data_IF_789985292285
#
_entry.id   IF_789985292285
#
_cell.length_a   1.000
_cell.length_b   1.000
_cell.length_c   1.000
_cell.angle_alpha   90.00
_cell.angle_beta   90.00
_cell.angle_gamma   90.00
#
_symmetry.space_group_name_H-M   'P 1'
#
loop_
_entity.id
_entity.type
_entity.pdbx_description
1 polymer ?
#
# COMPACT_ATOMS: atom_id res chain seq x y z
N UNK A 1 -12.74 -26.75 -16.28
CA UNK A 1 -11.86 -25.49 -16.68
C UNK A 1 -12.59 -24.22 -17.92
N UNK A 2 -12.98 -25.44 -19.06
CA UNK A 2 -13.87 -24.13 -20.11
C UNK A 2 -14.63 -23.78 -19.50
N UNK A 3 -15.64 -23.79 -18.52
CA UNK A 3 -16.71 -22.91 -18.24
C UNK A 3 -16.25 -21.20 -16.73
N UNK A 4 -14.75 -21.45 -16.71
CA UNK A 4 -14.42 -20.47 -15.90
C UNK A 4 -13.69 -19.45 -16.85
N UNK A 5 -13.75 -19.72 -18.05
CA UNK A 5 -12.74 -19.53 -18.86
C UNK A 5 -14.02 -17.87 -20.22
N UNK A 6 -15.25 -18.63 -19.79
CA UNK A 6 -16.17 -17.54 -20.78
C UNK A 6 -16.18 -16.02 -20.34
N UNK A 7 -15.93 -15.03 -21.04
CA UNK A 7 -16.08 -13.85 -20.81
C UNK A 7 -17.57 -13.58 -20.88
N UNK A 8 -18.15 -12.77 -19.79
CA UNK A 8 -19.56 -12.71 -19.08
C UNK A 8 -19.74 -13.65 -17.98
N UNK A 9 -19.10 -14.77 -17.56
CA UNK A 9 -19.78 -15.12 -16.40
C UNK A 9 -19.61 -14.58 -15.35
N UNK A 10 -20.49 -14.04 -14.43
CA UNK A 10 -20.67 -13.54 -13.11
C UNK A 10 -20.20 -14.57 -12.03
N UNK A 11 -19.15 -15.77 -12.42
CA UNK A 11 -18.93 -16.62 -11.41
C UNK A 11 -18.22 -15.93 -10.47
N UNK A 12 -18.22 -16.04 -8.87
CA UNK A 12 -17.59 -15.65 -8.12
C UNK A 12 -17.03 -16.29 -7.37
N UNK A 13 -15.62 -16.55 -6.44
CA UNK A 13 -14.84 -17.68 -6.25
C UNK A 13 -14.73 -16.78 -4.51
N UNK A 14 -15.16 -17.90 -3.18
CA UNK A 14 -14.75 -16.80 -2.30
C UNK A 14 -13.47 -17.61 -1.49
N UNK A 15 -12.68 -16.89 -1.42
CA UNK A 15 -11.67 -17.20 -1.06
C UNK A 15 -11.00 -16.76 0.12
N UNK A 16 -10.18 -17.42 1.10
CA UNK A 16 -9.15 -17.39 2.12
C UNK A 16 -7.49 -16.71 1.43
N UNK A 17 -7.11 -15.85 2.25
CA UNK A 17 -5.75 -15.17 2.36
C UNK A 17 -4.84 -16.06 3.33
N UNK A 18 -4.25 -16.78 3.14
CA UNK A 18 -2.80 -16.87 2.95
C UNK A 18 -1.60 -17.05 4.06
N UNK A 19 -1.51 -16.41 5.13
CA UNK A 19 0.29 -15.68 5.33
C UNK A 19 1.34 -17.21 5.01
N UNK A 20 2.18 -16.81 3.96
CA UNK A 20 2.86 -17.58 3.40
C UNK A 20 4.37 -16.76 3.64
N UNK A 21 5.41 -17.63 4.40
CA UNK A 21 6.68 -16.85 4.42
C UNK A 21 7.67 -17.65 3.94
N UNK A 22 8.50 -17.08 3.02
CA UNK A 22 9.73 -17.54 2.50
C UNK A 22 10.68 -18.44 3.23
N UNK A 23 10.65 -19.68 2.62
CA UNK A 23 12.02 -20.53 3.04
C UNK A 23 12.80 -20.97 2.67
N UNK A 24 14.11 -20.15 2.63
CA UNK A 24 15.15 -20.62 1.72
C UNK A 24 15.86 -22.09 2.63
N UNK A 25 16.25 -22.96 1.55
CA UNK A 25 16.69 -24.16 2.01
C UNK A 25 18.51 -23.95 2.20
N UNK A 26 19.06 -24.00 3.15
CA UNK A 26 20.54 -24.09 3.45
C UNK A 26 21.59 -24.49 2.33
N UNK A 27 21.13 -25.96 2.09
CA UNK A 27 21.88 -26.73 1.35
C UNK A 27 21.07 -26.85 -0.22
N UNK A 28 20.04 -26.41 -0.57
CA UNK A 28 19.96 -26.10 -1.69
C UNK A 28 19.54 -24.75 -2.20
N UNK A 29 19.52 -24.44 -3.47
CA UNK A 29 18.93 -23.22 -3.99
C UNK A 29 17.69 -22.87 -4.38
N UNK A 30 16.83 -23.98 -4.04
CA UNK A 30 15.51 -24.17 -4.13
C UNK A 30 14.79 -23.19 -2.83
N UNK A 31 14.25 -21.90 -3.11
CA UNK A 31 12.85 -21.29 -2.66
C UNK A 31 11.94 -21.69 -2.51
N UNK A 32 10.83 -21.59 -1.92
CA UNK A 32 9.53 -22.27 -1.10
C UNK A 32 9.00 -21.21 -0.61
N UNK A 33 7.50 -21.04 -0.30
CA UNK A 33 6.83 -20.31 0.55
C UNK A 33 5.61 -21.67 1.47
N UNK A 34 6.03 -21.05 2.38
CA UNK A 34 5.60 -22.22 3.48
C UNK A 34 4.28 -21.13 4.32
N UNK A 35 3.28 -22.19 4.19
CA UNK A 35 2.17 -21.68 4.87
C UNK A 35 2.10 -21.49 6.69
N UNK A 36 1.92 -20.20 7.15
CA UNK A 36 2.43 -20.45 8.68
C UNK A 36 1.29 -20.75 9.60
N UNK A 37 -0.07 -21.19 8.65
CA UNK A 37 -1.27 -21.71 9.47
C UNK A 37 -1.54 -20.39 10.02
N UNK A 38 -1.12 -19.43 9.73
CA UNK A 38 -2.02 -17.94 10.20
C UNK A 38 -2.77 -17.29 8.72
N UNK A 39 -4.31 -16.62 8.76
CA UNK A 39 -5.13 -16.14 7.59
C UNK A 39 -4.87 -14.74 8.14
N UNK A 40 -4.55 -14.40 7.04
CA UNK A 40 -4.61 -12.32 6.79
C UNK A 40 -6.06 -11.85 6.95
N UNK A 41 -6.54 -11.37 7.57
CA UNK A 41 -7.74 -10.66 8.01
C UNK A 41 -7.44 -9.25 6.93
N UNK A 42 -8.85 -9.45 5.91
CA UNK A 42 -8.55 -8.64 4.59
C UNK A 42 -9.37 -6.89 5.08
N UNK A 43 -9.57 -6.69 6.24
CA UNK A 43 -10.65 -5.64 6.84
C UNK A 43 -9.80 -4.64 8.26
N UNK A 44 -8.87 -4.92 8.78
CA UNK A 44 -8.28 -4.15 8.94
C UNK A 44 -8.40 -2.68 9.60
N UNK A 45 -8.85 -2.00 8.43
CA UNK A 45 -9.25 -0.98 8.49
C UNK A 45 -10.07 0.27 9.26
N UNK A 46 -11.02 -0.54 10.15
CA UNK A 46 -11.69 -0.34 11.36
C UNK A 46 -11.82 -1.22 12.60
N UNK A 47 -10.89 -1.90 12.06
CA UNK A 47 -11.00 -2.95 13.48
C UNK A 47 -10.13 -1.45 14.42
N UNK A 48 -11.18 -1.01 15.27
CA UNK A 48 -10.91 -0.38 17.31
C UNK A 48 -10.67 -1.60 18.09
N UNK A 49 -9.67 -1.04 17.96
CA UNK A 49 -9.19 -1.99 19.33
C UNK A 49 -10.15 -2.67 20.07
N UNK A 50 -11.44 -2.54 20.14
CA UNK A 50 -12.24 -3.15 20.97
C UNK A 50 -13.40 -4.12 20.20
N UNK A 51 -13.45 -4.50 18.67
CA UNK A 51 -13.88 -5.18 18.26
C UNK A 51 -13.44 -6.88 18.63
N UNK A 52 -13.66 -7.51 19.71
CA UNK A 52 -13.24 -8.41 20.12
C UNK A 52 -14.01 -10.19 19.40
N UNK A 53 -14.77 -9.60 18.47
CA UNK A 53 -15.11 -10.66 17.66
C UNK A 53 -14.94 -10.68 15.79
N UNK A 54 -13.45 -11.48 15.90
CA UNK A 54 -13.32 -11.75 14.57
C UNK A 54 -14.36 -12.67 13.88
N UNK A 55 -15.40 -12.01 13.41
CA UNK A 55 -16.13 -12.80 12.20
C UNK A 55 -15.39 -13.57 10.95
N UNK A 56 -16.08 -14.93 10.48
CA UNK A 56 -15.37 -15.44 9.16
C UNK A 56 -15.54 -14.58 7.96
N UNK A 57 -16.15 -13.78 7.79
CA UNK A 57 -16.41 -12.53 6.87
C UNK A 57 -15.12 -12.01 6.67
N UNK A 58 -14.39 -11.56 8.18
CA UNK A 58 -13.31 -10.90 7.43
C UNK A 58 -12.20 -11.74 7.34
N UNK A 59 -12.01 -12.80 6.88
CA UNK A 59 -10.66 -13.41 6.40
C UNK A 59 -11.25 -14.16 4.55
N UNK A 60 -12.45 -13.64 4.13
CA UNK A 60 -12.64 -14.05 3.30
C UNK A 60 -12.85 -12.81 2.05
N UNK A 61 -12.40 -13.27 0.82
CA UNK A 61 -12.61 -12.12 -0.03
C UNK A 61 -13.44 -13.19 -1.44
N UNK A 62 -13.99 -12.14 -2.48
CA UNK A 62 -14.29 -12.56 -3.30
C UNK A 62 -13.90 -11.98 -4.69
N UNK A 63 -13.32 -13.30 -5.04
CA UNK A 63 -12.51 -13.04 -6.83
C UNK A 63 -13.48 -13.29 -7.70
N UNK A 64 -13.20 -13.00 -9.11
CA UNK A 64 -14.15 -13.73 -9.86
C UNK A 64 -13.22 -14.42 -10.84
N UNK A 65 -13.93 -15.49 -11.17
CA UNK A 65 -13.91 -16.81 -11.32
C UNK A 65 -12.19 -17.03 -12.43
N UNK A 66 -12.56 -15.79 -13.64
CA UNK A 66 -11.46 -15.96 -14.48
C UNK A 66 -9.83 -15.00 -13.79
N UNK A 67 -9.80 -14.79 -12.81
CA UNK A 67 -8.83 -14.53 -12.43
C UNK A 67 -8.01 -15.54 -11.27
N UNK A 68 -8.82 -16.50 -11.16
CA UNK A 68 -8.74 -18.20 -10.25
C UNK A 68 -7.76 -18.95 -10.94
N UNK A 69 -6.46 -18.96 -10.50
CA UNK A 69 -5.52 -19.91 -11.01
C UNK A 69 -5.04 -21.04 -10.01
N UNK A 70 -5.24 -22.43 -11.06
CA UNK A 70 -4.95 -23.70 -9.79
C UNK A 70 -3.45 -23.49 -9.35
N UNK A 71 -2.93 -24.07 -8.20
CA UNK A 71 -1.62 -23.58 -7.60
C UNK A 71 -1.65 -25.80 -6.73
N UNK A 72 -0.91 -25.98 -7.41
CA UNK A 72 -0.83 -27.60 -6.73
C UNK A 72 0.80 -27.90 -5.50
N UNK A 73 0.08 -26.91 -4.12
CA UNK A 73 1.68 -26.91 -3.24
C UNK A 73 1.76 -28.59 -2.69
N UNK A 74 3.18 -28.91 -2.42
CA UNK A 74 3.24 -30.13 -1.45
C UNK A 74 3.45 -29.85 -0.31
N UNK A 75 2.89 -31.39 0.32
CA UNK A 75 2.81 -31.13 2.13
C UNK A 75 3.96 -31.81 2.78
N UNK A 76 4.80 -30.68 3.67
CA UNK A 76 5.96 -30.88 3.86
C UNK A 76 5.53 -31.40 5.17
N UNK A 77 6.59 -31.68 6.48
CA UNK A 77 6.49 -31.76 7.57
C UNK A 77 7.22 -29.90 7.84
N UNK A 78 6.61 -29.26 9.02
CA UNK A 78 7.43 -28.16 9.35
C UNK A 78 8.08 -28.84 10.58
N UNK A 79 9.13 -28.64 11.33
CA UNK A 79 9.11 -28.51 12.93
C UNK A 79 8.96 -27.44 13.49
N UNK A 80 8.01 -27.23 14.20
CA UNK A 80 7.61 -26.08 14.85
C UNK A 80 8.50 -25.40 15.71
N UNK A 81 9.06 -24.19 15.48
CA UNK A 81 10.05 -23.27 16.18
C UNK A 81 9.05 -22.93 17.39
N UNK A 82 9.05 -23.60 17.97
CA UNK A 82 8.28 -22.60 19.14
C UNK A 82 9.26 -21.48 19.83
N UNK A 83 8.89 -20.54 19.70
CA UNK A 83 9.50 -18.86 20.13
C UNK A 83 9.45 -19.34 21.52
N UNK A 84 10.17 -19.42 22.01
CA UNK A 84 10.20 -19.54 23.39
C UNK A 84 10.55 -18.27 23.81
N UNK A 85 9.22 -17.36 23.99
CA UNK A 85 9.28 -16.34 24.53
C UNK A 85 10.47 -15.76 25.65
N UNK A 86 11.63 -14.71 25.28
CA UNK A 86 12.97 -14.67 26.58
C UNK A 86 11.75 -13.64 27.54
N UNK A 87 11.55 -14.05 28.77
CA UNK A 87 11.04 -13.03 29.82
C UNK A 87 10.67 -14.32 31.20
N UNK A 88 11.89 -14.20 32.07
CA UNK A 88 11.76 -13.41 32.78
C UNK A 88 10.84 -13.92 34.16
N UNK A 89 11.53 -14.97 35.37
CA UNK A 89 12.33 -14.38 35.81
C UNK A 89 12.83 -16.16 36.36
N UNK A 90 14.24 -15.80 37.15
CA UNK A 90 14.87 -16.85 37.95
C UNK A 90 14.04 -17.47 38.42
N UNK A 91 14.01 -19.22 38.72
CA UNK A 91 13.30 -19.42 39.65
C UNK A 91 13.27 -21.11 39.86
N UNK A 92 14.52 -21.60 40.04
CA UNK A 92 15.16 -23.28 40.73
C UNK A 92 15.05 -24.00 39.97
N UNK A 93 16.20 -24.65 39.56
CA UNK A 93 16.38 -25.84 39.34
C UNK A 93 15.48 -27.37 39.64
N UNK A 94 14.96 -28.28 38.99
CA UNK A 94 15.37 -29.25 39.38
C UNK A 94 14.15 -30.01 38.39
N UNK A 95 13.58 -31.19 37.60
CA UNK A 95 14.48 -32.54 37.49
C UNK A 95 13.71 -33.15 36.56
N UNK A 96 14.36 -34.22 35.38
CA UNK A 96 14.09 -35.30 34.51
C UNK A 96 12.34 -34.94 33.86
N UNK A 97 12.55 -33.70 32.77
CA UNK A 97 11.41 -34.03 32.40
C UNK A 97 11.73 -34.30 31.28
N UNK A 98 10.78 -35.53 30.57
CA UNK A 98 10.64 -35.97 29.46
C UNK A 98 10.85 -35.22 28.24
N UNK A 99 12.18 -35.16 27.52
CA UNK A 99 12.57 -34.21 26.30
C UNK A 99 11.16 -34.95 25.16
N UNK A 100 9.81 -34.38 25.26
CA UNK A 100 9.00 -34.34 24.15
C UNK A 100 10.03 -34.30 22.84
N UNK A 101 9.61 -35.01 22.07
CA UNK A 101 10.36 -34.59 20.45
C UNK A 101 9.49 -33.53 19.98
N UNK A 102 10.24 -32.54 18.94
CA UNK A 102 9.37 -31.99 18.34
C UNK A 102 8.43 -32.51 17.53
N UNK A 103 7.01 -32.30 17.50
CA UNK A 103 5.93 -33.26 16.59
C UNK A 103 6.10 -32.41 15.39
N UNK A 104 6.66 -32.77 14.30
CA UNK A 104 6.78 -32.19 13.37
C UNK A 104 5.26 -32.19 12.59
N UNK A 105 4.79 -31.23 12.43
CA UNK A 105 3.28 -30.70 12.13
C UNK A 105 2.98 -30.85 10.56
N UNK A 106 2.16 -31.08 9.65
CA UNK A 106 2.18 -31.16 8.10
C UNK A 106 1.98 -29.86 7.72
N UNK A 107 2.38 -29.10 6.57
CA UNK A 107 1.94 -27.75 6.18
C UNK A 107 2.20 -27.84 5.02
N UNK A 108 1.78 -26.90 3.93
CA UNK A 108 1.62 -26.67 2.60
C UNK A 108 3.40 -25.77 2.41
N UNK A 109 3.68 -26.37 1.18
CA UNK A 109 5.29 -25.72 0.47
C UNK A 109 4.65 -25.71 -0.97
N UNK A 110 4.56 -24.37 -1.28
CA UNK A 110 4.43 -23.41 -2.68
C UNK A 110 5.50 -23.43 -3.10
N UNK A 111 6.53 -24.20 -4.11
CA UNK A 111 7.57 -23.73 -5.21
C UNK A 111 7.56 -22.47 -5.38
N UNK A 112 8.99 -22.05 -5.22
CA UNK A 112 8.67 -20.66 -5.79
C UNK A 112 8.36 -20.51 -7.58
N UNK A 113 9.20 -21.10 -8.20
CA UNK A 113 8.62 -21.41 -9.37
C UNK A 113 7.61 -21.58 -9.96
N UNK A 114 6.87 -22.21 -9.83
CA UNK A 114 5.25 -22.32 -9.40
C UNK A 114 4.99 -20.91 -9.15
N UNK A 115 5.06 -20.52 -7.84
CA UNK A 115 4.40 -19.46 -7.69
C UNK A 115 4.89 -18.12 -9.09
N UNK A 116 5.82 -18.25 -9.84
CA UNK A 116 6.25 -17.11 -10.44
C UNK A 116 5.83 -17.21 -11.72
N UNK A 117 5.19 -19.24 -12.38
CA UNK A 117 4.67 -19.46 -13.48
C UNK A 117 3.21 -18.57 -13.62
N UNK A 118 3.18 -19.00 -12.58
CA UNK A 118 1.10 -18.53 -12.36
C UNK A 118 0.87 -17.10 -11.91
N UNK A 119 1.75 -16.63 -11.53
CA UNK A 119 1.58 -14.98 -11.24
C UNK A 119 1.96 -14.11 -12.91
N UNK A 120 2.82 -14.90 -13.72
CA UNK A 120 2.64 -14.26 -15.40
C UNK A 120 1.69 -14.59 -15.78
N UNK A 121 1.48 -15.71 -15.38
CA UNK A 121 -0.16 -16.44 -16.43
C UNK A 121 -0.99 -15.20 -16.06
N UNK A 122 -1.35 -14.96 -14.49
CA UNK A 122 -2.36 -14.21 -13.95
C UNK A 122 -1.85 -12.86 -14.84
N UNK A 123 -1.08 -12.53 -14.86
CA UNK A 123 -0.85 -11.19 -15.45
C UNK A 123 -1.13 -11.01 -16.80
N UNK A 124 -0.67 -11.59 -17.70
CA UNK A 124 -0.70 -11.93 -19.08
C UNK A 124 -2.62 -12.09 -19.15
N UNK A 125 -3.07 -12.48 -17.99
CA UNK A 125 -4.87 -12.64 -18.43
C UNK A 125 -5.17 -11.22 -18.26
N UNK A 126 -4.79 -10.27 -17.51
CA UNK A 126 -4.90 -9.19 -17.59
C UNK A 126 -4.93 -8.45 -18.61
N UNK A 127 -4.37 -8.92 -20.03
CA UNK A 127 -3.95 -8.23 -20.85
C UNK A 127 -3.42 -7.01 -20.63
N UNK A 128 -2.43 -6.73 -20.36
CA UNK A 128 -1.94 -5.46 -20.17
C UNK A 128 -1.45 -4.24 -21.41
N UNK A 129 -1.12 -5.27 -22.55
CA UNK A 129 -0.54 -4.60 -23.30
C UNK A 129 -2.12 -4.02 -23.97
N UNK A 130 -3.85 -3.93 -23.74
CA UNK A 130 -4.67 -3.77 -24.30
C UNK A 130 -4.99 -2.61 -23.38
N UNK A 131 -6.45 -1.83 -24.01
CA UNK A 131 -6.89 -0.81 -23.78
C UNK A 131 -7.43 -1.49 -22.50
N UNK A 132 -7.90 -2.33 -22.18
CA UNK A 132 -8.80 -3.53 -21.61
C UNK A 132 -8.16 -3.67 -19.99
N UNK A 133 -6.99 -3.56 -19.94
CA UNK A 133 -6.09 -3.64 -18.54
C UNK A 133 -6.64 -2.36 -17.50
N UNK A 134 -7.40 -1.68 -17.94
CA UNK A 134 -8.20 -0.57 -16.87
C UNK A 134 -9.11 -1.18 -16.35
N UNK A 135 -9.74 -1.74 -17.26
CA UNK A 135 -11.34 -2.26 -17.16
C UNK A 135 -10.91 -3.83 -16.31
N UNK A 136 -9.86 -4.65 -16.79
CA UNK A 136 -9.46 -6.03 -16.09
C UNK A 136 -9.01 -5.45 -14.89
N UNK A 137 -8.04 -4.17 -14.37
CA UNK A 137 -7.72 -3.86 -13.40
C UNK A 137 -8.59 -3.82 -11.77
N UNK A 138 -10.11 -3.66 -12.53
CA UNK A 138 -10.61 -3.15 -11.86
C UNK A 138 -11.98 -4.04 -11.17
N UNK A 139 -11.12 -5.43 -11.24
CA UNK A 139 -11.16 -6.76 -11.16
C UNK A 139 -10.84 -7.73 -10.21
N UNK A 140 -9.61 -6.75 -10.20
CA UNK A 140 -8.37 -7.25 -8.78
C UNK A 140 -8.80 -7.05 -7.84
N UNK A 141 -8.90 -8.18 -6.43
CA UNK A 141 -9.16 -7.78 -5.52
C UNK A 141 -8.47 -6.69 -4.88
N UNK A 142 -9.05 -5.21 -3.97
CA UNK A 142 -7.72 -4.70 -3.69
C UNK A 142 -7.63 -4.94 -1.95
N UNK A 143 -6.35 -5.31 -1.96
CA UNK A 143 -6.06 -5.53 -0.17
C UNK A 143 -5.34 -4.46 0.39
N UNK A 144 -5.86 -3.90 1.56
CA UNK A 144 -5.47 -2.74 2.46
C UNK A 144 -3.98 -3.24 3.35
N UNK A 145 -3.60 -1.97 2.75
CA UNK A 145 -1.95 -2.95 3.74
C UNK A 145 -1.72 -1.16 4.49
N UNK A 146 -1.28 -1.25 5.39
CA UNK A 146 -1.05 0.17 6.40
C UNK A 146 -0.09 0.50 5.92
N UNK A 147 0.66 0.00 5.37
CA UNK A 147 1.97 0.79 4.41
C UNK A 147 2.26 -0.27 3.23
N UNK A 148 2.87 0.31 2.15
CA UNK A 148 3.41 -0.20 0.96
C UNK A 148 4.95 -1.14 1.79
N UNK A 149 4.51 -1.81 1.19
CA UNK A 149 5.87 -2.78 1.47
C UNK A 149 6.97 -1.91 0.45
N UNK A 150 7.47 -0.95 0.36
CA UNK A 150 8.56 -0.52 0.02
C UNK A 150 9.76 -1.53 0.46
N UNK A 151 10.25 -1.93 1.00
CA UNK A 151 11.09 -3.01 1.85
C UNK A 151 10.88 -4.30 1.85
N UNK A 152 11.54 -5.08 1.17
CA UNK A 152 11.73 -6.82 1.39
C UNK A 152 11.93 -6.98 2.57
N UNK A 153 12.04 -8.70 2.70
CA UNK A 153 12.10 -8.98 4.47
C UNK A 153 13.26 -8.58 5.00
N UNK A 154 14.41 -7.97 4.42
CA UNK A 154 15.61 -7.92 4.97
C UNK A 154 15.51 -5.88 5.21
N UNK A 155 14.58 -5.41 5.04
CA UNK A 155 14.27 -4.12 5.32
C UNK A 155 14.54 -3.23 4.36
N UNK A 156 15.41 -3.52 3.40
CA UNK A 156 15.84 -2.67 2.05
C UNK A 156 15.04 -1.86 1.25
N UNK A 157 15.00 -0.92 0.64
CA UNK A 157 14.16 -0.57 -0.03
C UNK A 157 13.58 -1.69 -1.47
N UNK A 158 12.82 -1.87 -1.89
CA UNK A 158 12.80 -3.08 -3.25
C UNK A 158 12.12 -2.13 -4.41
N UNK A 159 11.15 -0.97 -4.30
CA UNK A 159 10.91 -0.41 -5.27
C UNK A 159 11.18 0.81 -5.29
N UNK A 160 12.71 0.70 -5.94
CA UNK A 160 13.77 2.10 -6.41
C UNK A 160 13.18 2.23 -7.47
N UNK A 161 13.15 3.39 -8.07
CA UNK A 161 12.66 3.55 -9.28
C UNK A 161 13.86 4.00 -9.91
N UNK A 162 15.51 3.48 -10.73
CA UNK A 162 16.28 3.35 -10.75
C UNK A 162 16.33 3.99 -12.09
N UNK A 163 17.09 5.23 -12.02
CA UNK A 163 16.84 6.25 -13.41
C UNK A 163 15.96 7.44 -13.99
N UNK A 164 15.49 7.98 -12.48
CA UNK A 164 14.91 8.94 -12.40
C UNK A 164 15.60 10.33 -13.06
N UNK A 165 15.18 10.45 -14.74
CA UNK A 165 15.47 11.65 -15.32
C UNK A 165 16.26 12.18 -14.20
N UNK A 166 16.55 13.44 -14.51
CA UNK A 166 17.47 14.64 -14.02
C UNK A 166 15.95 15.71 -13.90
N UNK A 167 15.61 16.04 -15.21
CA UNK A 167 14.06 16.49 -14.70
C UNK A 167 13.13 16.23 -14.10
N UNK A 168 13.27 15.02 -13.75
CA UNK A 168 12.28 14.60 -12.30
C UNK A 168 12.72 14.72 -11.08
N UNK A 169 14.28 14.53 -11.03
CA UNK A 169 14.90 15.08 -9.71
C UNK A 169 14.91 16.12 -9.41
N UNK A 170 13.42 17.16 -9.20
CA UNK A 170 13.87 17.85 -8.52
C UNK A 170 14.68 18.30 -6.70
N UNK A 171 14.99 19.12 -6.84
CA UNK A 171 15.19 19.54 -5.35
C UNK A 171 13.46 19.77 -4.66
N UNK A 172 13.77 19.15 -3.19
CA UNK A 172 12.49 19.42 -2.51
C UNK A 172 12.59 20.89 -1.36
N UNK A 173 11.67 21.60 -2.21
CA UNK A 173 11.49 22.76 -1.79
C UNK A 173 10.89 23.26 -0.85
N UNK A 174 11.59 23.72 0.50
CA UNK A 174 10.54 23.93 1.65
C UNK A 174 9.45 24.56 1.81
N UNK A 175 8.35 24.48 2.41
CA UNK A 175 7.23 25.42 2.29
C UNK A 175 7.18 26.70 2.07
N UNK A 176 8.56 27.58 2.72
CA UNK A 176 8.48 28.90 3.07
C UNK A 176 9.18 29.41 1.83
N UNK A 177 9.33 28.47 0.82
CA UNK A 177 10.29 28.82 -0.44
C UNK A 177 9.13 29.50 -1.08
N UNK A 178 9.70 30.84 -1.79
CA UNK A 178 9.13 31.62 -2.79
C UNK A 178 9.32 31.18 -4.10
N UNK A 179 8.48 30.52 -4.80
CA UNK A 179 7.78 30.32 -6.11
C UNK A 179 7.01 31.15 -6.75
N UNK A 180 7.13 31.27 -8.27
CA UNK A 180 6.65 32.07 -8.88
C UNK A 180 5.44 30.96 -9.45
N UNK A 181 4.05 31.69 -9.49
CA UNK A 181 3.08 30.83 -10.11
C UNK A 181 3.44 31.07 -11.74
N UNK A 182 2.68 29.72 -12.82
CA UNK A 182 3.26 29.66 -13.91
C UNK A 182 2.15 30.14 -15.23
N UNK A 183 1.26 30.09 -14.14
CA UNK A 183 -0.08 30.98 -15.17
C UNK A 183 -0.35 32.57 -14.67
N UNK A 184 0.63 33.20 -13.82
CA UNK A 184 0.20 34.30 -13.40
C UNK A 184 1.47 35.07 -12.89
N UNK A 185 1.58 36.28 -13.03
CA UNK A 185 3.22 37.08 -12.44
C UNK A 185 3.59 36.83 -11.07
N UNK A 186 2.23 36.40 -10.16
CA UNK A 186 2.50 36.38 -8.56
C UNK A 186 3.31 35.21 -7.97
N UNK A 187 4.03 35.58 -6.81
CA UNK A 187 5.14 34.55 -6.64
C UNK A 187 4.58 34.76 -4.82
N UNK A 188 4.49 33.21 -4.65
CA UNK A 188 4.15 33.06 -3.21
C UNK A 188 4.89 31.85 -2.40
N UNK A 189 5.11 31.64 -0.98
CA UNK A 189 5.42 30.87 -0.33
C UNK A 189 5.21 29.29 -1.06
N UNK A 190 5.69 28.17 -1.36
CA UNK A 190 4.88 26.78 -1.92
C UNK A 190 4.11 26.41 -0.90
N UNK A 191 3.24 27.03 0.28
CA UNK A 191 2.73 26.55 0.96
C UNK A 191 1.54 27.17 0.95
N UNK A 192 1.42 28.39 0.28
CA UNK A 192 0.23 29.24 -0.22
C UNK A 192 0.32 28.71 -1.87
N UNK A 193 1.18 28.40 -2.30
CA UNK A 193 1.08 28.66 -3.59
C UNK A 193 -0.07 27.09 -4.12
N UNK A 194 -0.17 26.00 -3.48
CA UNK A 194 -1.37 25.18 -3.79
C UNK A 194 -2.68 25.67 -3.79
N UNK A 195 -2.85 26.83 -2.78
CA UNK A 195 -4.43 27.01 -2.40
C UNK A 195 -4.76 28.15 -3.81
N UNK A 196 -3.52 28.72 -4.66
CA UNK A 196 -3.44 29.93 -5.17
C UNK A 196 -3.74 29.27 -7.03
N UNK A 197 -2.46 28.01 -6.93
CA UNK A 197 -3.16 26.95 -8.45
C UNK A 197 -4.35 26.63 -8.47
N UNK A 198 -4.98 26.01 -6.99
CA UNK A 198 -6.27 25.46 -7.27
C UNK A 198 -7.54 26.54 -8.09
N UNK A 199 -7.41 27.85 -7.26
CA UNK A 199 -8.26 29.15 -8.09
C UNK A 199 -7.93 28.88 -9.57
N UNK A 200 -6.42 28.76 -10.27
CA UNK A 200 -6.39 28.38 -11.58
C UNK A 200 -7.48 27.27 -12.43
N UNK A 201 -7.31 26.50 -11.62
CA UNK A 201 -7.98 24.96 -12.13
C UNK A 201 -9.20 24.80 -11.82
N UNK A 202 -9.84 25.76 -10.91
CA UNK A 202 -11.69 25.79 -10.68
C UNK A 202 -12.01 26.68 -11.62
N UNK A 203 -11.05 27.80 -12.07
CA UNK A 203 -11.77 28.80 -13.12
C UNK A 203 -11.93 28.42 -14.62
N UNK A 204 -10.41 27.42 -15.14
CA UNK A 204 -10.42 27.24 -16.27
C UNK A 204 -11.79 25.75 -16.34
N UNK A 205 -11.98 25.14 -15.48
CA UNK A 205 -12.83 23.91 -15.87
C UNK A 205 -14.38 25.14 -16.03
N UNK A 206 -14.65 26.15 -15.32
CA UNK A 206 -15.85 27.40 -16.13
C UNK A 206 -15.63 27.97 -17.43
N UNK A 207 -14.54 27.65 -17.74
CA UNK A 207 -14.28 28.60 -19.11
C UNK A 207 -14.52 29.95 -19.01
N UNK A 208 -13.89 30.25 -17.53
CA UNK A 208 -13.23 31.59 -16.98
C UNK A 208 -12.37 32.47 -17.55
N UNK A 209 -12.07 33.66 -18.27
CA UNK A 209 -11.29 34.12 -18.76
C UNK A 209 -10.33 34.55 -18.07
N UNK A 210 -8.48 34.13 -18.22
CA UNK A 210 -7.10 34.39 -17.54
C UNK A 210 -7.03 35.77 -16.68
N UNK A 211 -8.11 36.84 -17.47
CA UNK A 211 -7.68 38.09 -17.33
C UNK A 211 -8.62 38.92 -16.39
N UNK A 212 -9.81 37.42 -15.63
CA UNK A 212 -10.90 37.91 -15.12
C UNK A 212 -10.16 37.26 -13.90
N UNK A 213 -9.41 36.22 -13.67
CA UNK A 213 -8.87 35.26 -13.03
C UNK A 213 -7.56 36.26 -12.64
N UNK A 214 -6.88 37.36 -13.13
CA UNK A 214 -5.63 38.12 -12.34
C UNK A 214 -6.29 38.83 -11.91
N UNK A 215 -7.65 39.56 -12.12
CA UNK A 215 -8.19 40.74 -11.74
C UNK A 215 -8.38 39.95 -10.18
N UNK A 216 -9.33 39.15 -9.90
CA UNK A 216 -10.07 38.70 -8.40
C UNK A 216 -8.58 38.31 -7.82
N UNK A 217 -7.55 37.23 -8.47
CA UNK A 217 -6.10 36.94 -7.34
C UNK A 217 -5.90 37.92 -6.96
N UNK A 218 -5.11 39.14 -8.08
CA UNK A 218 -4.84 40.10 -7.75
C UNK A 218 -5.34 40.97 -6.49
N UNK A 219 -6.57 41.10 -6.45
CA UNK A 219 -7.25 41.74 -5.88
C UNK A 219 -7.32 41.22 -3.92
N UNK A 220 -7.89 39.95 -4.01
CA UNK A 220 -7.67 39.45 -3.23
C UNK A 220 -5.90 39.37 -2.47
N UNK A 221 -5.27 38.88 -2.96
CA UNK A 221 -4.04 38.74 -2.42
C UNK A 221 -3.36 40.23 -2.01
N UNK A 222 -3.57 41.12 -2.58
CA UNK A 222 -3.55 42.77 -2.02
C UNK A 222 -4.13 42.60 -0.44
N UNK A 223 -5.70 42.41 -0.81
CA UNK A 223 -6.16 42.69 0.39
C UNK A 223 -6.06 41.73 1.54
N UNK A 224 -5.23 40.68 1.47
CA UNK A 224 -4.49 39.94 2.54
C UNK A 224 -3.40 40.81 3.10
N UNK A 225 -2.08 40.99 2.34
CA UNK A 225 -1.05 41.77 2.34
C UNK A 225 -1.73 43.01 3.46
N UNK A 226 -2.35 43.69 2.81
CA UNK A 226 -3.55 44.89 3.49
C UNK A 226 -3.99 44.37 5.02
N UNK A 227 -4.19 43.77 5.11
CA UNK A 227 -5.04 43.55 6.49
C UNK A 227 -3.88 42.49 7.76
N UNK A 228 -2.89 41.81 7.02
CA UNK A 228 -1.84 41.39 8.19
C UNK A 228 -0.73 42.97 8.46
N UNK A 229 -0.52 43.77 7.31
CA UNK A 229 0.18 44.80 7.93
C UNK A 229 -0.65 45.97 8.96
N UNK A 230 -2.32 45.79 8.53
CA UNK A 230 -2.50 46.55 9.57
C UNK A 230 -3.31 46.40 11.02
N UNK A 231 -3.10 44.94 11.20
CA UNK A 231 -3.36 44.11 12.42
C UNK A 231 -1.98 44.06 13.64
N UNK A 232 -0.95 44.61 13.47
CA UNK A 232 0.64 44.77 14.38
C UNK A 232 0.79 46.13 14.49
N UNK A 233 -0.09 47.62 14.84
CA UNK A 233 0.45 48.50 14.60
C UNK A 233 0.25 48.31 16.73
N UNK A 234 1.22 48.67 17.60
CA UNK A 234 0.93 48.18 19.19
C UNK A 234 0.56 49.56 18.86
N UNK A 235 -0.93 49.83 19.66
CA UNK A 235 -1.46 50.54 20.73
C UNK A 235 -0.97 51.60 21.35
N UNK A 236 0.12 52.10 21.75
CA UNK A 236 0.91 53.42 22.27
C UNK A 236 -0.46 53.96 23.27
N UNK A 237 -0.22 53.46 24.17
CA UNK A 237 -1.28 54.04 25.09
C UNK A 237 -0.61 54.86 26.25
N UNK A 238 -0.64 56.28 25.47
CA UNK A 238 0.00 57.38 26.41
C UNK A 238 -0.84 57.43 27.50
N UNK A 239 0.21 57.59 28.49
CA UNK A 239 0.04 58.11 29.56
C UNK A 239 0.25 59.33 30.27
#
# INVERSE_FOLDING_TARGET
MKDLEKDGTTLVVVAQILDLQEQRSEDSEQRGWVWQRKYVCHNSRQAQPECKQATQHQFMISIPALLVHPLAPSVIRSAVRTSTVPGGMAGVIRSDEPQLLPTSQPTWLLEHSQLEEVLDYSWDSLKPETEEIIRNFALVPSLFTPSLRYKNSQEQLQLVVLDVPEYLSMELKTGDTIVKCHFCPVSLPLKGMRNHVRIHILYSQRDIDEEDILKEVCRNAINRLISLSVGNLPFLTHR
#
